data_IF_628786732198
#
_entry.id   IF_628786732198
#
_cell.length_a   1.000
_cell.length_b   1.000
_cell.length_c   1.000
_cell.angle_alpha   90.00
_cell.angle_beta   90.00
_cell.angle_gamma   90.00
#
_symmetry.space_group_name_H-M   'P 1'
#
loop_
_entity.id
_entity.type
_entity.pdbx_description
1 polymer ?
#
# COMPACT_ATOMS: atom_id res chain seq x y z
N UNK A 1 6.91 27.50 -7.04
CA UNK A 1 7.63 26.47 -6.11
C UNK A 1 8.71 26.59 -5.24
N UNK A 2 8.88 26.35 -4.06
CA UNK A 2 10.38 27.39 -3.48
C UNK A 2 11.39 25.94 -3.90
N UNK A 3 12.44 26.28 -3.77
CA UNK A 3 13.90 26.12 -3.87
C UNK A 3 13.65 25.28 -2.68
N UNK A 4 13.39 25.42 -1.30
CA UNK A 4 13.29 24.69 -0.02
C UNK A 4 13.22 23.25 -0.35
N UNK A 5 11.74 23.26 -1.12
CA UNK A 5 10.99 21.49 -1.12
C UNK A 5 11.72 21.05 -2.22
N UNK A 6 13.10 21.34 -3.28
CA UNK A 6 13.71 20.80 -3.93
C UNK A 6 14.78 20.15 -3.61
N UNK A 7 15.38 20.92 -2.11
CA UNK A 7 16.99 20.45 -1.14
C UNK A 7 15.96 19.16 -0.10
N UNK A 8 15.01 19.26 0.17
CA UNK A 8 14.61 17.93 0.72
C UNK A 8 14.04 16.91 -0.14
N UNK A 9 13.75 16.71 -1.37
CA UNK A 9 13.13 15.90 -2.04
C UNK A 9 14.75 15.45 -2.72
N UNK A 10 15.67 15.73 -3.16
CA UNK A 10 16.99 15.58 -3.12
C UNK A 10 17.90 15.19 -2.30
N UNK A 11 17.52 15.52 -0.94
CA UNK A 11 18.21 14.82 0.13
C UNK A 11 17.64 13.28 0.69
N UNK A 12 16.38 13.34 0.53
CA UNK A 12 15.55 12.22 0.41
C UNK A 12 15.65 10.87 -0.28
N UNK A 13 15.85 11.78 -1.46
CA UNK A 13 16.75 10.72 -2.63
C UNK A 13 17.90 9.98 -2.90
N UNK A 14 19.00 10.99 -1.99
CA UNK A 14 20.24 10.45 -1.90
C UNK A 14 20.55 9.16 -0.60
N UNK A 15 19.62 10.16 0.43
CA UNK A 15 19.63 8.73 1.55
C UNK A 15 18.43 7.56 1.42
N UNK A 16 17.69 7.60 0.13
CA UNK A 16 17.14 6.20 -0.09
C UNK A 16 18.38 5.71 -1.56
N UNK A 17 19.30 6.17 -2.00
CA UNK A 17 20.69 5.19 -2.36
C UNK A 17 21.50 4.92 -1.82
N UNK A 18 21.62 6.05 -1.00
CA UNK A 18 22.87 5.27 0.06
C UNK A 18 22.93 3.84 1.31
N UNK A 19 21.52 4.34 2.09
CA UNK A 19 21.33 3.99 2.80
C UNK A 19 20.08 2.44 2.75
N UNK A 20 19.62 3.10 1.43
CA UNK A 20 18.41 1.78 1.43
C UNK A 20 17.24 2.90 1.77
N UNK A 21 15.84 2.16 1.24
CA UNK A 21 14.76 2.29 1.81
C UNK A 21 14.17 1.68 3.29
N UNK A 22 14.66 2.40 4.49
CA UNK A 22 14.11 1.80 5.94
C UNK A 22 12.50 0.95 5.27
N UNK A 23 12.65 0.06 5.05
CA UNK A 23 10.99 -0.93 5.05
C UNK A 23 11.02 -1.31 6.33
N UNK A 24 9.83 -0.62 7.32
CA UNK A 24 9.15 -0.19 7.80
C UNK A 24 8.10 -1.36 7.56
N UNK A 25 8.81 -2.71 8.47
CA UNK A 25 7.36 -3.88 8.69
C UNK A 25 6.45 -3.27 9.07
N UNK A 26 5.35 -3.05 8.47
CA UNK A 26 4.23 -2.98 9.13
C UNK A 26 3.26 -4.26 9.60
N UNK A 27 2.65 -4.27 10.53
CA UNK A 27 1.77 -5.20 10.52
C UNK A 27 0.85 -5.71 9.81
N UNK A 28 0.44 -6.87 9.50
CA UNK A 28 -0.48 -7.39 8.64
C UNK A 28 -1.44 -6.30 8.40
N UNK A 29 -2.54 -5.99 9.80
CA UNK A 29 -3.91 -5.18 10.42
C UNK A 29 -3.39 -3.68 9.56
N UNK A 30 -2.12 -3.24 9.88
CA UNK A 30 -1.75 -1.73 9.54
C UNK A 30 -1.30 -1.99 8.05
N UNK A 31 -1.01 -2.73 7.59
CA UNK A 31 -0.93 -3.02 6.23
C UNK A 31 -2.16 -3.29 5.05
N UNK A 32 -3.55 -4.16 5.69
CA UNK A 32 -4.34 -4.53 5.02
C UNK A 32 -5.01 -2.71 5.36
N UNK A 33 -5.42 -2.33 6.40
CA UNK A 33 -6.03 -0.83 6.34
C UNK A 33 -5.65 -0.24 5.02
N UNK A 34 -3.91 -0.03 5.48
CA UNK A 34 -3.29 1.38 4.16
C UNK A 34 -3.72 0.36 2.98
N UNK A 35 -3.64 -0.84 2.44
CA UNK A 35 -4.03 -0.90 1.53
C UNK A 35 -5.34 -1.15 0.73
N UNK A 36 -6.45 -1.14 1.77
CA UNK A 36 -8.19 -0.76 1.34
C UNK A 36 -7.96 1.01 1.17
N UNK A 37 -7.14 2.00 2.37
CA UNK A 37 -7.40 3.32 1.89
C UNK A 37 -6.83 3.48 0.72
N UNK A 38 -5.61 3.06 0.39
CA UNK A 38 -5.24 3.38 -0.93
C UNK A 38 -5.80 2.99 -2.37
N UNK A 39 -6.56 1.82 -2.04
CA UNK A 39 -7.63 1.71 -2.96
C UNK A 39 -8.62 2.16 -3.38
N UNK A 40 -9.79 2.68 -1.82
CA UNK A 40 -11.02 3.62 -1.85
C UNK A 40 -10.61 5.02 -2.83
N UNK A 41 -8.83 5.76 -1.69
CA UNK A 41 -8.48 6.99 -2.70
C UNK A 41 -8.16 6.89 -4.22
N UNK A 42 -8.31 5.91 -4.76
CA UNK A 42 -7.97 5.67 -6.33
C UNK A 42 -9.71 5.74 -6.87
N UNK A 43 -10.25 6.03 -6.42
CA UNK A 43 -11.75 5.89 -6.64
C UNK A 43 -12.45 4.71 -6.55
N UNK A 44 -12.10 3.14 -6.04
CA UNK A 44 -12.64 2.04 -5.39
C UNK A 44 -13.51 2.56 -4.50
N UNK A 45 -14.99 1.80 -4.73
CA UNK A 45 -15.74 1.41 -3.39
C UNK A 45 -15.55 0.04 -2.76
N UNK A 46 -15.02 0.14 -1.78
CA UNK A 46 -14.46 -0.95 -0.94
C UNK A 46 -15.39 -1.40 0.22
N UNK A 47 -16.32 -2.57 0.55
CA UNK A 47 -16.95 -3.13 1.31
C UNK A 47 -16.31 -4.37 2.13
N UNK A 48 -16.17 -4.30 3.77
CA UNK A 48 -16.06 -5.83 3.86
C UNK A 48 -17.01 -6.26 4.87
N UNK A 49 -17.27 -7.41 4.29
CA UNK A 49 -18.13 -8.71 5.45
C UNK A 49 -17.56 -9.89 5.72
N UNK A 50 -17.60 -10.02 7.43
CA UNK A 50 -17.19 -11.07 7.71
C UNK A 50 -15.39 -10.62 7.20
N UNK A 51 -14.84 -11.68 6.39
CA UNK A 51 -13.45 -11.89 6.19
C UNK A 51 -13.55 -11.68 4.42
N UNK A 52 -14.64 -11.47 4.21
CA UNK A 52 -14.61 -10.81 2.09
C UNK A 52 -14.58 -9.45 1.95
N UNK A 53 -13.52 -8.70 1.59
CA UNK A 53 -13.69 -7.48 0.92
C UNK A 53 -13.81 -7.21 -0.39
N UNK A 54 -15.07 -6.51 -0.48
CA UNK A 54 -15.47 -6.74 -1.93
C UNK A 54 -15.23 -5.15 -2.79
N UNK A 55 -14.72 -4.94 -3.78
CA UNK A 55 -14.29 -4.00 -4.64
C UNK A 55 -14.80 -3.58 -5.84
N UNK A 56 -15.83 -2.42 -6.00
CA UNK A 56 -16.21 -2.02 -6.84
C UNK A 56 -15.29 -0.40 -7.27
N UNK A 57 -14.84 -1.24 -9.04
CA UNK A 57 -14.66 0.08 -9.58
C UNK A 57 -15.74 0.65 -10.27
N UNK A 58 -15.53 2.06 -10.66
CA UNK A 58 -16.58 2.74 -11.89
C UNK A 58 -16.47 1.91 -13.12
N UNK A 59 -17.48 1.59 -13.26
CA UNK A 59 -17.70 0.78 -14.49
C UNK A 59 -17.38 -0.97 -14.92
N UNK A 60 -16.53 -1.42 -13.73
CA UNK A 60 -16.48 -2.82 -13.50
C UNK A 60 -17.36 -3.49 -12.68
N UNK A 61 -17.42 -4.91 -12.91
CA UNK A 61 -18.18 -6.30 -12.04
C UNK A 61 -17.15 -5.93 -10.53
N UNK A 62 -18.63 -6.12 -9.45
CA UNK A 62 -17.44 -6.30 -8.16
C UNK A 62 -17.12 -7.42 -8.01
N UNK A 63 -16.01 -7.28 -7.74
CA UNK A 63 -14.56 -8.08 -7.38
C UNK A 63 -14.66 -8.66 -5.91
N UNK A 64 -14.72 -9.98 -5.47
CA UNK A 64 -14.31 -10.44 -3.84
C UNK A 64 -13.04 -10.94 -3.14
N UNK A 65 -12.44 -10.40 -2.13
CA UNK A 65 -11.39 -11.30 -2.15
C UNK A 65 -11.22 -11.44 -0.76
N UNK A 66 -11.13 -13.02 -0.23
CA UNK A 66 -11.13 -13.00 1.18
C UNK A 66 -9.78 -12.52 1.82
N UNK A 67 -9.77 -12.39 3.16
CA UNK A 67 -8.51 -12.05 4.00
C UNK A 67 -7.38 -12.46 3.96
N UNK A 68 -7.36 -14.09 3.29
CA UNK A 68 -6.43 -15.02 3.12
C UNK A 68 -6.06 -14.24 1.70
N UNK A 69 -6.46 -14.01 1.08
CA UNK A 69 -5.81 -13.61 -0.23
C UNK A 69 -5.19 -12.24 0.07
N UNK A 70 -5.40 -11.15 1.14
CA UNK A 70 -4.74 -10.04 1.49
C UNK A 70 -3.24 -10.93 2.30
N UNK A 71 -3.71 -12.21 2.87
CA UNK A 71 -2.67 -12.33 3.84
C UNK A 71 -0.93 -12.97 2.71
N UNK A 72 -1.98 -13.49 2.22
CA UNK A 72 -0.97 -14.04 0.94
C UNK A 72 0.08 -13.26 0.34
N UNK A 73 -0.62 -11.77 0.18
CA UNK A 73 -0.08 -10.63 -0.91
C UNK A 73 0.70 -10.35 0.09
N UNK A 74 0.55 -10.09 1.26
CA UNK A 74 1.21 -9.21 2.36
C UNK A 74 2.79 -10.07 2.76
N UNK A 75 2.60 -11.57 2.74
CA UNK A 75 3.44 -12.49 3.15
C UNK A 75 4.46 -12.15 1.75
N UNK A 76 3.62 -12.25 0.87
CA UNK A 76 4.76 -11.95 -1.28
C UNK A 76 5.38 -10.52 -0.89
N UNK A 77 4.97 -9.69 -0.55
CA UNK A 77 5.34 -8.31 -0.40
C UNK A 77 6.50 -8.06 0.28
N UNK A 78 6.26 -8.88 1.63
CA UNK A 78 7.69 -8.66 2.57
C UNK A 78 8.46 -9.53 2.07
N UNK A 79 8.31 -11.19 1.86
CA UNK A 79 9.07 -12.22 1.60
C UNK A 79 10.00 -11.79 0.47
N UNK A 80 9.35 -10.97 -0.46
CA UNK A 80 9.96 -10.52 -1.74
C UNK A 80 10.80 -9.48 -1.81
N UNK A 81 11.27 -8.68 -0.70
CA UNK A 81 11.66 -7.00 0.06
C UNK A 81 11.38 -6.00 -1.32
N UNK A 82 10.12 -6.13 -1.57
CA UNK A 82 8.98 -5.19 -2.99
C UNK A 82 8.38 -4.86 -2.05
N UNK A 83 8.73 -3.84 -1.20
CA UNK A 83 8.51 -2.00 -1.40
C UNK A 83 7.11 -2.28 0.00
N UNK A 84 7.65 -2.26 0.92
CA UNK A 84 6.98 -1.19 2.18
C UNK A 84 7.44 0.02 1.57
N UNK A 85 6.01 1.14 1.50
CA UNK A 85 6.39 2.63 1.58
C UNK A 85 5.18 3.48 1.92
N UNK A 86 5.14 3.56 3.17
CA UNK A 86 4.69 4.39 3.61
C UNK A 86 5.00 6.03 2.86
#
# INVERSE_FOLDING_TARGET
MSTFNQTKATQKAWQYRHYGRDVKYLDFEDWFNWTVEKIKSRGAKVEIICEIVFITWPGQPVTGFSKLDFEDEYKNVYRKGKRATA
#
